data_IF_465349370639
#
_entry.id   IF_465349370639
#
_cell.length_a   1.000
_cell.length_b   1.000
_cell.length_c   1.000
_cell.angle_alpha   90.00
_cell.angle_beta   90.00
_cell.angle_gamma   90.00
#
_symmetry.space_group_name_H-M   'P 1'
#
loop_
_entity.id
_entity.type
_entity.pdbx_description
1 polymer ?
#
# COMPACT_ATOMS: atom_id res chain seq x y z
N UNK A 1 -21.44 32.80 -10.40
CA UNK A 1 -22.26 31.69 -10.14
C UNK A 1 -22.24 30.13 -11.22
N UNK A 2 -22.52 28.74 -10.47
CA UNK A 2 -21.67 28.08 -11.25
C UNK A 2 -22.84 26.64 -11.71
N UNK A 3 -23.39 26.21 -12.51
CA UNK A 3 -24.80 25.43 -12.96
C UNK A 3 -24.16 24.08 -12.76
N UNK A 4 -23.23 23.73 -12.91
CA UNK A 4 -22.70 22.21 -12.82
C UNK A 4 -21.28 22.09 -12.13
N UNK A 5 -21.07 20.74 -11.40
CA UNK A 5 -19.34 20.83 -11.04
C UNK A 5 -19.47 19.48 -11.07
N UNK A 6 -18.71 18.52 -11.42
CA UNK A 6 -18.16 17.91 -11.25
C UNK A 6 -16.99 17.55 -10.73
N UNK A 7 -16.89 16.43 -9.45
CA UNK A 7 -15.91 16.10 -8.42
C UNK A 7 -15.22 14.52 -8.72
N UNK A 8 -14.90 14.22 -9.53
CA UNK A 8 -13.91 13.37 -10.04
C UNK A 8 -12.93 12.57 -9.06
N UNK A 9 -12.65 11.43 -8.81
CA UNK A 9 -12.34 10.97 -7.75
C UNK A 9 -12.22 11.37 -6.42
N UNK A 10 -13.72 12.10 -6.04
CA UNK A 10 -13.47 12.97 -5.05
C UNK A 10 -13.26 12.43 -3.26
N UNK A 11 -13.71 11.35 -2.92
CA UNK A 11 -13.25 10.38 -2.00
C UNK A 11 -11.63 11.00 -1.65
N UNK A 12 -10.75 11.40 -2.65
CA UNK A 12 -9.28 11.82 -2.29
C UNK A 12 -9.18 13.55 -2.43
N UNK A 13 -10.38 13.88 -2.48
CA UNK A 13 -10.33 15.72 -2.04
C UNK A 13 -10.73 15.95 -1.03
N UNK A 14 -10.05 17.05 -0.15
CA UNK A 14 -10.11 17.18 1.17
C UNK A 14 -11.82 17.72 1.43
N UNK A 15 -12.77 17.30 1.96
CA UNK A 15 -13.73 17.46 2.44
C UNK A 15 -14.30 19.28 2.47
N UNK A 16 -13.11 20.37 2.95
CA UNK A 16 -13.08 21.74 3.14
C UNK A 16 -13.48 22.00 1.59
N UNK A 17 -12.74 21.23 0.26
CA UNK A 17 -12.76 21.72 -0.68
C UNK A 17 -14.41 21.94 -1.58
N UNK A 18 -14.80 21.41 -1.18
CA UNK A 18 -16.42 21.38 -1.31
C UNK A 18 -17.43 22.34 -0.42
N UNK A 19 -17.54 22.02 0.58
CA UNK A 19 -18.05 22.93 1.37
C UNK A 19 -17.94 23.91 2.02
N UNK A 20 -16.81 24.36 1.30
CA UNK A 20 -16.32 25.70 1.41
C UNK A 20 -15.89 26.57 0.56
N UNK A 21 -15.39 26.00 -0.56
CA UNK A 21 -15.50 26.53 -2.02
C UNK A 21 -16.31 26.55 -2.92
N UNK A 22 -16.38 25.23 -3.06
CA UNK A 22 -17.41 25.12 -4.63
C UNK A 22 -18.72 25.39 -4.42
N UNK A 23 -19.23 24.56 -3.15
CA UNK A 23 -20.84 24.34 -2.93
C UNK A 23 -21.14 25.71 -2.68
N UNK A 24 -20.55 26.91 -2.31
CA UNK A 24 -20.79 28.70 -2.70
C UNK A 24 -21.36 28.69 -3.92
N UNK A 25 -20.07 28.36 -5.07
CA UNK A 25 -20.14 28.86 -6.02
C UNK A 25 -21.42 28.41 -6.87
N UNK A 26 -22.67 27.46 -6.15
CA UNK A 26 -23.67 26.94 -6.93
C UNK A 26 -24.87 27.69 -6.27
N UNK A 27 -24.80 28.17 -5.44
CA UNK A 27 -25.88 29.04 -4.95
C UNK A 27 -26.52 29.79 -5.05
N UNK A 28 -26.32 30.72 -6.13
CA UNK A 28 -26.68 31.59 -6.79
C UNK A 28 -27.81 31.46 -8.62
N UNK A 29 -27.13 30.13 -8.75
CA UNK A 29 -28.20 29.28 -10.04
C UNK A 29 -28.76 27.99 -9.57
N UNK A 30 -28.57 27.86 -8.45
CA UNK A 30 -29.19 26.60 -7.72
C UNK A 30 -28.70 25.23 -8.44
N UNK A 31 -27.23 25.56 -8.69
CA UNK A 31 -26.40 24.74 -9.79
C UNK A 31 -26.67 22.84 -8.94
N UNK A 32 -25.86 22.34 -9.59
CA UNK A 32 -25.91 20.89 -9.31
C UNK A 32 -24.30 20.46 -9.60
N UNK A 33 -23.92 19.62 -8.07
CA UNK A 33 -22.70 18.91 -8.05
C UNK A 33 -23.17 17.18 -8.64
N UNK A 34 -21.89 16.97 -9.01
CA UNK A 34 -21.78 15.23 -9.52
C UNK A 34 -20.82 14.93 -8.64
N UNK A 35 -20.58 13.75 -7.94
CA UNK A 35 -19.10 13.14 -7.00
C UNK A 35 -19.37 11.81 -7.97
N UNK A 36 -17.86 11.26 -8.75
CA UNK A 36 -17.67 10.38 -8.71
C UNK A 36 -16.23 9.87 -8.47
N UNK A 37 -16.58 8.85 -8.18
CA UNK A 37 -14.89 7.83 -7.49
C UNK A 37 -15.46 6.22 -6.93
N UNK A 38 -13.81 5.89 -6.64
CA UNK A 38 -14.23 4.89 -6.18
C UNK A 38 -14.81 4.73 -4.34
N UNK A 39 -15.20 4.03 -3.89
CA UNK A 39 -15.22 3.90 -2.40
C UNK A 39 -13.73 3.88 -1.59
N UNK A 40 -14.08 4.32 -0.78
CA UNK A 40 -12.61 4.58 0.38
C UNK A 40 -12.55 4.58 1.78
N UNK A 41 -13.71 3.23 1.72
CA UNK A 41 -13.91 2.54 3.45
C UNK A 41 -15.03 4.16 3.94
N UNK A 42 -15.73 3.22 5.25
CA UNK A 42 -16.56 3.97 5.59
C UNK A 42 -16.45 5.41 6.66
N UNK A 43 -15.22 5.40 7.12
CA UNK A 43 -14.54 6.72 7.75
C UNK A 43 -14.17 7.81 6.58
N UNK A 44 -14.26 7.45 5.37
CA UNK A 44 -14.26 8.45 4.15
C UNK A 44 -15.33 9.73 4.22
N UNK A 45 -15.39 10.78 4.15
CA UNK A 45 -16.40 11.58 3.75
C UNK A 45 -17.58 11.56 2.80
N UNK A 46 -16.80 10.74 1.61
CA UNK A 46 -17.40 9.71 0.47
C UNK A 46 -18.30 8.81 0.90
N UNK A 47 -18.14 8.25 2.24
CA UNK A 47 -19.35 7.25 2.78
C UNK A 47 -20.37 8.24 3.36
N UNK A 48 -20.25 9.09 3.87
CA UNK A 48 -21.13 9.90 4.37
C UNK A 48 -22.23 10.96 3.49
N UNK A 49 -21.11 11.53 2.74
CA UNK A 49 -22.09 11.90 1.31
C UNK A 49 -23.09 10.71 0.70
N UNK A 50 -22.61 9.60 0.58
CA UNK A 50 -23.12 8.57 0.25
C UNK A 50 -24.13 8.10 0.97
N UNK A 51 -24.21 8.21 2.35
CA UNK A 51 -24.97 7.41 3.23
C UNK A 51 -26.41 8.93 3.35
N UNK A 52 -26.02 10.04 3.49
CA UNK A 52 -26.94 11.13 3.25
C UNK A 52 -27.89 11.29 1.87
N UNK A 53 -27.05 10.71 0.98
CA UNK A 53 -28.01 10.73 -0.49
C UNK A 53 -29.24 9.82 -0.63
N UNK A 54 -29.22 8.74 0.25
CA UNK A 54 -30.07 7.64 0.24
C UNK A 54 -31.34 8.34 1.28
N UNK A 55 -31.36 9.30 2.12
CA UNK A 55 -32.21 9.68 2.98
C UNK A 55 -32.96 11.03 2.76
N UNK A 56 -32.67 11.48 1.41
CA UNK A 56 -32.43 13.19 1.21
C UNK A 56 -33.09 13.21 -1.07
N UNK A 57 -34.09 13.81 -1.02
CA UNK A 57 -34.96 13.54 -1.70
C UNK A 57 -34.18 14.16 -3.44
N UNK A 58 -33.55 15.15 -2.76
CA UNK A 58 -32.79 16.11 -3.91
C UNK A 58 -31.35 15.27 -4.27
N UNK A 59 -31.28 14.10 -3.68
CA UNK A 59 -29.88 13.43 -3.96
C UNK A 59 -29.99 12.00 -4.45
N UNK A 60 -29.39 11.89 -5.41
CA UNK A 60 -29.37 10.37 -5.97
C UNK A 60 -27.75 9.56 -6.28
N UNK A 61 -28.02 8.37 -5.30
CA UNK A 61 -26.45 7.31 -5.59
C UNK A 61 -27.01 6.44 -6.37
N UNK A 62 -25.97 6.70 -6.83
CA UNK A 62 -25.40 5.11 -8.16
C UNK A 62 -24.39 4.17 -8.02
N UNK A 63 -24.46 3.21 -7.10
CA UNK A 63 -23.56 2.11 -7.48
C UNK A 63 -23.10 1.31 -8.86
N UNK A 64 -22.09 0.99 -9.85
CA UNK A 64 -22.08 0.37 -10.46
C UNK A 64 -20.45 -0.39 -10.02
N UNK A 65 -20.51 -2.02 -10.51
CA UNK A 65 -19.88 -2.83 -10.21
C UNK A 65 -18.61 -2.50 -11.55
N UNK A 66 -17.37 -3.12 -11.42
CA UNK A 66 -16.76 -2.91 -12.93
C UNK A 66 -17.34 -4.19 -13.41
N UNK A 67 -18.24 -4.93 -13.15
CA UNK A 67 -18.66 -6.17 -14.10
C UNK A 67 -20.25 -5.37 -14.68
N UNK A 68 -20.81 -4.62 -13.62
CA UNK A 68 -22.01 -3.91 -14.55
C UNK A 68 -21.57 -3.14 -15.42
N UNK A 69 -20.28 -2.76 -15.33
CA UNK A 69 -20.11 -1.67 -16.47
C UNK A 69 -19.36 -2.42 -17.80
N UNK A 70 -19.25 -3.65 -17.74
CA UNK A 70 -19.37 -4.35 -18.75
C UNK A 70 -17.88 -4.34 -20.00
N UNK A 71 -17.01 -3.04 -19.71
CA UNK A 71 -15.51 -2.75 -20.28
C UNK A 71 -14.46 -3.48 -20.02
N UNK A 72 -14.54 -4.22 -18.91
CA UNK A 72 -13.42 -5.06 -18.58
C UNK A 72 -13.51 -6.72 -18.95
N UNK A 73 -12.90 -7.25 -19.19
CA UNK A 73 -12.49 -8.06 -19.47
C UNK A 73 -12.80 -9.45 -18.52
N UNK A 74 -13.43 -10.88 -18.71
CA UNK A 74 -13.71 -11.37 -17.35
C UNK A 74 -12.07 -11.65 -16.69
N UNK A 75 -11.18 -11.95 -17.72
CA UNK A 75 -10.08 -12.90 -17.79
C UNK A 75 -9.36 -11.66 -16.77
N UNK A 76 -9.33 -10.20 -17.13
CA UNK A 76 -8.48 -9.65 -16.05
C UNK A 76 -9.17 -9.13 -14.64
N UNK A 77 -10.81 -9.31 -14.79
CA UNK A 77 -11.48 -9.67 -13.16
C UNK A 77 -11.07 -11.16 -12.40
N UNK A 78 -10.45 -12.08 -13.10
CA UNK A 78 -9.63 -13.26 -12.37
C UNK A 78 -8.40 -12.97 -12.00
N UNK A 79 -7.58 -12.23 -13.00
CA UNK A 79 -6.48 -11.78 -12.66
C UNK A 79 -6.62 -10.53 -11.83
N UNK A 80 -7.49 -10.02 -11.43
CA UNK A 80 -7.37 -9.04 -10.24
C UNK A 80 -7.65 -9.51 -8.87
N UNK A 81 -8.32 -10.88 -8.90
CA UNK A 81 -8.75 -11.90 -7.37
C UNK A 81 -7.44 -12.11 -7.29
N UNK A 82 -6.40 -12.49 -8.36
CA UNK A 82 -5.29 -13.35 -7.65
C UNK A 82 -4.39 -12.18 -7.05
N UNK A 83 -4.14 -11.25 -8.04
CA UNK A 83 -3.34 -9.81 -7.59
C UNK A 83 -3.62 -9.27 -6.16
N UNK A 84 -4.84 -9.26 -5.85
CA UNK A 84 -5.42 -8.21 -4.65
C UNK A 84 -6.18 -9.42 -3.77
N UNK A 85 -6.13 -8.45 -2.44
CA UNK A 85 -6.45 -8.70 -1.60
C UNK A 85 -7.99 -8.54 -1.49
N UNK A 86 -8.68 -9.08 -0.66
CA UNK A 86 -10.10 -9.52 -0.32
C UNK A 86 -10.85 -7.76 -0.40
N UNK A 87 -10.47 -7.35 0.66
CA UNK A 87 -10.81 -6.05 0.83
C UNK A 87 -10.73 -4.95 -0.47
N UNK A 88 -9.33 -5.09 -0.68
CA UNK A 88 -9.24 -4.18 -2.28
C UNK A 88 -9.79 -3.98 -3.10
N UNK A 89 -10.14 -5.98 -3.36
CA UNK A 89 -10.80 -6.23 -4.23
C UNK A 89 -12.46 -5.78 -4.34
N UNK A 90 -12.79 -6.01 -3.11
CA UNK A 90 -14.21 -5.69 -2.61
C UNK A 90 -14.67 -4.30 -3.15
N UNK A 91 -13.67 -3.21 -2.67
CA UNK A 91 -13.07 -1.93 -3.12
C UNK A 91 -13.24 -1.25 -4.10
N UNK A 92 -12.15 -2.24 -5.45
CA UNK A 92 -12.02 -1.20 -6.66
C UNK A 92 -12.67 -1.76 -7.17
N UNK A 93 -13.45 -3.38 -7.11
CA UNK A 93 -14.05 -3.70 -8.83
C UNK A 93 -15.78 -3.73 -8.57
N UNK A 94 -15.61 -4.23 -7.01
CA UNK A 94 -17.51 -4.74 -6.09
C UNK A 94 -17.99 -2.75 -5.89
N UNK A 95 -17.11 -2.01 -6.21
CA UNK A 95 -17.66 -0.79 -5.11
C UNK A 95 -18.20 -0.57 -4.08
N UNK A 96 -17.43 -1.00 -2.79
CA UNK A 96 -18.06 -1.44 -1.52
C UNK A 96 -17.34 -0.60 -0.66
N UNK A 97 -18.14 0.59 0.13
CA UNK A 97 -17.01 0.86 1.56
C UNK A 97 -16.87 -0.29 2.50
N UNK A 98 -15.48 -0.56 2.03
CA UNK A 98 -15.20 -1.60 3.43
C UNK A 98 -14.78 -0.85 4.95
N UNK A 99 -15.03 -1.67 5.89
CA UNK A 99 -14.64 -1.13 7.34
C UNK A 99 -13.09 -1.59 7.76
N UNK A 100 -12.26 -0.33 7.67
CA UNK A 100 -10.76 -0.70 8.30
C UNK A 100 -11.10 0.40 9.94
N UNK A 101 -11.23 -1.38 10.75
CA UNK A 101 -11.25 -1.33 11.99
C UNK A 101 -10.17 -2.71 12.61
N UNK A 102 -10.10 -2.80 13.42
CA UNK A 102 -8.97 -3.91 13.91
C UNK A 102 -7.79 -4.15 12.92
N UNK A 103 -7.34 -5.15 13.10
CA UNK A 103 -5.83 -5.46 12.27
C UNK A 103 -5.73 -5.28 11.21
N UNK A 104 -4.78 -4.59 10.67
CA UNK A 104 -4.55 -3.85 9.71
C UNK A 104 -3.83 -5.29 8.43
N UNK A 105 -2.94 -6.24 9.11
CA UNK A 105 -2.87 -7.21 8.41
C UNK A 105 -3.75 -8.75 8.24
N UNK A 106 -4.92 -8.36 8.45
CA UNK A 106 -5.96 -9.22 8.49
C UNK A 106 -5.95 -10.42 7.51
N UNK A 107 -5.57 -10.30 6.45
CA UNK A 107 -5.30 -11.83 5.74
C UNK A 107 -3.93 -12.05 6.14
N UNK A 108 -3.31 -12.07 7.06
CA UNK A 108 -2.13 -13.10 8.23
C UNK A 108 -3.39 -13.94 8.82
N UNK A 109 -2.92 -14.82 8.93
CA UNK A 109 -2.98 -16.52 9.72
C UNK A 109 -1.84 -16.98 9.80
N UNK A 110 -1.66 -17.42 10.92
CA UNK A 110 -0.62 -17.78 11.68
C UNK A 110 -0.25 -19.50 11.67
N UNK A 111 -1.48 -20.32 11.60
CA UNK A 111 -1.08 -21.35 11.11
C UNK A 111 -1.06 -21.80 9.73
N UNK A 112 -1.71 -20.99 8.99
CA UNK A 112 -1.24 -21.24 7.31
C UNK A 112 0.02 -20.26 6.70
N UNK A 113 0.25 -18.94 7.52
CA UNK A 113 1.66 -18.22 6.89
C UNK A 113 3.13 -18.18 7.33
N UNK A 114 2.70 -19.16 8.78
CA UNK A 114 4.02 -19.49 9.37
C UNK A 114 4.33 -20.95 9.34
N UNK A 115 5.78 -20.87 8.40
CA UNK A 115 6.81 -21.86 7.93
C UNK A 115 7.83 -21.50 7.96
N UNK A 116 8.50 -22.88 8.63
CA UNK A 116 9.68 -22.86 8.79
C UNK A 116 10.17 -23.15 7.36
N UNK A 117 11.57 -22.16 7.10
CA UNK A 117 12.28 -22.44 5.78
C UNK A 117 13.14 -23.59 5.67
N UNK A 118 12.87 -24.07 5.16
CA UNK A 118 14.08 -25.75 4.37
C UNK A 118 14.48 -25.25 3.67
N UNK A 119 16.12 -25.42 3.80
CA UNK A 119 16.71 -25.43 2.26
C UNK A 119 18.38 -24.95 2.83
N UNK A 120 18.74 -24.82 1.16
CA UNK A 120 20.39 -23.87 1.90
C UNK A 120 19.78 -22.06 1.50
N UNK A 121 20.80 -21.26 2.05
CA UNK A 121 20.69 -19.74 1.67
C UNK A 121 20.67 -19.93 0.15
N UNK A 122 19.45 -19.10 -0.38
CA UNK A 122 19.66 -18.70 -1.94
C UNK A 122 21.29 -18.06 -1.87
N UNK A 123 21.24 -17.47 -3.33
CA UNK A 123 22.09 -16.87 -3.69
C UNK A 123 22.00 -15.06 -3.70
N UNK A 124 20.97 -15.21 -3.69
CA UNK A 124 20.34 -13.58 -3.35
C UNK A 124 19.45 -13.58 -2.30
N UNK A 125 19.57 -12.92 -1.42
CA UNK A 125 18.83 -12.52 -0.28
C UNK A 125 18.05 -10.78 -0.98
N UNK A 126 16.63 -10.81 -0.40
CA UNK A 126 15.72 -9.36 -0.40
C UNK A 126 15.54 -8.91 1.01
N UNK A 127 15.75 -7.68 0.97
CA UNK A 127 15.54 -7.01 2.37
C UNK A 127 14.76 -5.91 2.44
N UNK A 128 13.77 -5.78 2.68
CA UNK A 128 13.31 -4.66 2.90
C UNK A 128 13.58 -3.78 4.26
N UNK A 129 14.00 -2.07 4.17
CA UNK A 129 14.71 -1.98 5.60
C UNK A 129 13.65 -0.24 5.49
N UNK A 130 13.38 -0.08 6.79
CA UNK A 130 12.92 1.14 7.52
C UNK A 130 14.21 1.91 8.49
N UNK A 131 13.85 3.18 8.04
CA UNK A 131 15.25 3.61 8.73
C UNK A 131 14.85 4.43 9.74
N UNK A 132 13.62 4.06 10.20
CA UNK A 132 13.95 4.72 11.54
C UNK A 132 15.06 4.23 12.92
N UNK A 133 15.26 5.24 13.80
CA UNK A 133 16.44 5.28 14.50
C UNK A 133 15.75 4.16 15.47
N UNK A 134 14.95 4.06 16.36
CA UNK A 134 14.29 3.72 16.91
C UNK A 134 13.11 2.86 17.42
N UNK A 135 13.12 1.14 16.34
CA UNK A 135 14.38 0.49 15.87
C UNK A 135 14.60 1.18 14.88
N UNK A 136 15.93 0.85 14.54
CA UNK A 136 16.20 0.38 12.83
C UNK A 136 15.60 -0.83 12.63
N UNK A 137 14.92 -1.28 11.75
CA UNK A 137 14.25 -2.61 11.36
C UNK A 137 14.95 -3.11 9.59
N UNK A 138 14.98 -4.32 10.14
CA UNK A 138 15.06 -4.80 8.09
C UNK A 138 14.46 -6.46 8.48
N UNK A 139 13.38 -6.52 6.96
CA UNK A 139 13.34 -7.81 6.84
C UNK A 139 13.88 -8.63 5.97
N UNK A 140 14.17 -9.60 6.26
CA UNK A 140 15.00 -10.80 4.85
C UNK A 140 14.26 -11.76 4.70
N UNK A 141 14.09 -11.27 3.46
CA UNK A 141 13.17 -12.59 1.93
C UNK A 141 14.03 -13.60 1.18
N UNK A 142 13.59 -14.53 1.18
CA UNK A 142 14.02 -15.25 0.06
C UNK A 142 12.93 -15.18 -0.93
N UNK A 143 13.10 -14.97 -2.43
CA UNK A 143 11.85 -14.76 -3.43
C UNK A 143 12.65 -15.98 -4.24
N UNK A 144 10.87 -16.74 -4.55
CA UNK A 144 10.79 -18.06 -5.67
C UNK A 144 9.71 -17.43 -6.66
N UNK A 145 9.91 -17.05 -7.82
CA UNK A 145 8.64 -16.36 -8.36
C UNK A 145 7.86 -15.54 -7.68
N UNK A 146 6.70 -15.50 -7.46
CA UNK A 146 5.74 -14.47 -6.69
C UNK A 146 5.41 -14.55 -5.61
N UNK A 147 6.44 -15.89 -5.13
CA UNK A 147 6.76 -16.16 -3.33
C UNK A 147 7.77 -15.90 -2.71
N UNK A 148 7.21 -15.06 -1.49
CA UNK A 148 8.46 -14.70 -0.36
C UNK A 148 7.90 -15.72 0.73
N UNK A 149 9.40 -15.95 1.13
CA UNK A 149 9.70 -16.60 2.48
C UNK A 149 10.52 -15.87 2.97
N UNK A 150 10.14 -14.70 4.09
CA UNK A 150 10.89 -14.19 5.42
C UNK A 150 11.69 -15.38 6.22
N UNK A 151 12.73 -15.16 6.16
CA UNK A 151 14.16 -15.75 6.68
C UNK A 151 14.30 -15.85 7.71
N UNK A 152 14.91 -13.62 7.73
CA UNK A 152 15.44 -13.34 8.69
C UNK A 152 14.72 -12.07 9.43
N UNK A 153 15.37 -11.35 10.37
CA UNK A 153 14.66 -10.30 10.43
C UNK A 153 15.77 -9.21 11.30
N UNK A 154 16.67 -7.68 11.16
CA UNK A 154 17.18 -7.32 12.23
C UNK A 154 15.98 -6.10 12.64
N UNK A 155 15.86 -6.15 14.05
CA UNK A 155 15.79 -5.23 14.77
C UNK A 155 16.79 -4.79 15.49
N UNK A 156 17.34 -3.03 15.46
CA UNK A 156 18.45 -2.46 16.71
C UNK A 156 18.08 -1.41 16.96
N UNK A 157 18.18 -1.40 18.51
CA UNK A 157 17.24 0.41 18.90
C UNK A 157 18.80 0.48 18.93
N UNK A 158 19.26 2.40 18.84
CA UNK A 158 19.87 3.17 18.85
C UNK A 158 21.13 2.62 18.59
N UNK A 159 20.94 2.55 17.12
CA UNK A 159 21.42 2.20 15.99
C UNK A 159 21.26 2.89 14.91
N UNK A 160 22.94 2.85 13.66
CA UNK A 160 22.50 3.75 12.74
C UNK A 160 22.57 2.70 11.33
N UNK A 161 22.79 3.16 10.25
CA UNK A 161 22.20 2.14 8.93
C UNK A 161 23.75 1.52 8.51
N UNK A 162 24.94 1.97 9.15
CA UNK A 162 26.02 1.19 8.95
C UNK A 162 26.34 -0.45 9.84
N UNK A 163 25.43 -0.21 11.22
CA UNK A 163 25.76 -1.41 11.96
C UNK A 163 24.78 -2.46 10.95
N UNK A 164 23.47 -2.23 10.80
CA UNK A 164 22.27 -2.82 10.34
C UNK A 164 23.45 -3.34 8.70
N UNK A 165 24.39 -3.03 8.33
CA UNK A 165 25.19 -3.05 7.08
C UNK A 165 26.01 -4.35 7.62
N UNK A 166 26.61 -3.98 8.47
CA UNK A 166 27.54 -5.43 8.87
C UNK A 166 26.82 -6.10 9.92
N UNK A 167 25.36 -6.30 10.65
CA UNK A 167 24.98 -7.27 11.18
C UNK A 167 24.53 -8.21 9.69
N UNK A 168 23.95 -7.59 8.56
CA UNK A 168 23.34 -8.38 7.28
C UNK A 168 24.45 -9.13 6.21
N UNK A 169 25.38 -8.35 6.50
CA UNK A 169 26.92 -8.98 6.03
C UNK A 169 27.44 -10.01 7.23
N UNK A 170 27.28 -9.70 7.75
CA UNK A 170 27.73 -11.04 9.13
C UNK A 170 26.65 -11.82 8.53
N UNK A 171 25.46 -12.14 8.93
CA UNK A 171 24.40 -13.43 8.54
C UNK A 171 24.77 -13.34 7.24
N UNK A 172 25.04 -12.93 6.03
CA UNK A 172 24.86 -13.27 4.69
C UNK A 172 26.31 -13.24 4.12
N UNK A 173 27.14 -13.04 4.29
CA UNK A 173 28.47 -13.40 3.80
C UNK A 173 28.70 -13.50 2.37
N UNK A 174 27.88 -14.63 1.53
CA UNK A 174 27.91 -15.28 0.18
C UNK A 174 27.14 -14.71 -0.64
N UNK A 175 26.11 -14.00 -0.02
CA UNK A 175 24.68 -13.44 -0.60
C UNK A 175 24.83 -11.86 -1.31
N UNK A 176 24.03 -12.24 -2.33
CA UNK A 176 24.06 -10.57 -3.02
C UNK A 176 22.75 -10.48 -2.40
N UNK A 177 22.94 -8.97 -1.87
CA UNK A 177 21.90 -8.03 -1.19
C UNK A 177 21.60 -7.62 -1.98
N UNK A 178 20.15 -7.11 -2.22
CA UNK A 178 19.37 -6.52 -2.81
C UNK A 178 18.24 -5.91 -1.77
N UNK A 179 18.42 -4.31 -1.64
CA UNK A 179 18.02 -4.11 -0.16
C UNK A 179 16.48 -2.63 -1.15
N UNK A 180 15.39 -2.90 -0.64
CA UNK A 180 14.09 -1.85 -0.66
C UNK A 180 13.87 -1.14 0.17
N UNK A 181 14.70 -0.32 0.34
CA UNK A 181 14.60 1.00 1.72
C UNK A 181 13.56 2.06 1.28
N UNK A 182 13.04 2.52 2.58
CA UNK A 182 12.39 3.51 3.18
C UNK A 182 12.99 4.21 1.66
N UNK A 183 12.45 4.99 0.66
CA UNK A 183 12.57 6.42 0.33
C UNK A 183 13.10 7.67 0.65
N UNK A 184 12.98 7.91 2.14
CA UNK A 184 13.09 8.67 2.70
C UNK A 184 14.34 8.47 3.17
N UNK A 185 15.54 7.87 3.42
CA UNK A 185 16.70 7.71 3.25
C UNK A 185 17.55 8.00 1.98
N UNK A 186 17.07 8.97 1.57
CA UNK A 186 17.36 9.55 0.36
C UNK A 186 18.08 11.14 1.18
N UNK A 187 17.00 11.26 2.20
CA UNK A 187 17.87 12.65 2.94
C UNK A 187 18.80 12.83 3.19
N UNK A 188 19.53 13.87 3.42
CA UNK A 188 21.20 14.31 4.03
C UNK A 188 20.51 14.43 5.56
N UNK A 189 21.52 13.80 5.99
CA UNK A 189 21.37 13.31 8.04
C UNK A 189 22.94 14.15 8.27
N UNK A 190 22.63 15.33 8.79
CA UNK A 190 23.82 16.12 9.06
C UNK A 190 24.98 15.25 10.05
N UNK A 191 24.01 14.06 10.82
CA UNK A 191 24.95 13.48 11.88
C UNK A 191 26.23 12.51 10.98
N UNK A 192 25.53 12.39 9.72
CA UNK A 192 26.16 11.36 8.81
C UNK A 192 27.57 11.70 8.35
N UNK A 193 28.20 13.39 8.15
CA UNK A 193 29.21 14.08 7.57
C UNK A 193 28.37 13.83 6.29
N UNK A 194 27.13 14.15 6.21
CA UNK A 194 26.52 14.52 4.34
C UNK A 194 26.26 13.43 3.88
N UNK A 195 26.64 11.82 4.25
CA UNK A 195 26.15 10.81 3.54
C UNK A 195 24.61 10.55 3.91
N UNK A 196 24.22 10.11 2.84
CA UNK A 196 22.11 9.38 2.75
C UNK A 196 22.03 8.26 3.09
N UNK A 197 21.35 7.28 4.16
CA UNK A 197 21.24 6.06 4.44
C UNK A 197 21.49 5.06 3.11
N UNK A 198 20.64 5.90 2.22
CA UNK A 198 20.69 4.68 0.68
C UNK A 198 22.37 4.66 0.32
N UNK A 199 23.01 5.93 0.48
CA UNK A 199 24.64 6.35 0.30
C UNK A 199 25.40 5.08 0.53
N UNK A 200 25.08 4.85 2.20
CA UNK A 200 26.05 3.76 2.69
C UNK A 200 25.80 2.22 2.34
N UNK A 201 24.29 2.22 1.91
CA UNK A 201 23.72 0.79 1.52
C UNK A 201 24.48 0.18 -0.19
N UNK A 202 24.83 1.52 -0.95
CA UNK A 202 25.51 1.37 -1.99
C UNK A 202 26.77 1.11 -2.10
N UNK A 203 27.25 2.03 -0.93
CA UNK A 203 29.17 1.79 -0.61
C UNK A 203 29.27 0.42 0.02
N UNK A 204 28.89 0.03 0.53
CA UNK A 204 28.28 -1.29 1.26
C UNK A 204 28.59 -2.74 -0.16
N UNK A 205 28.32 -2.17 -1.06
CA UNK A 205 28.11 -2.91 -1.97
C UNK A 205 26.54 -3.55 -2.24
N UNK A 206 25.33 -3.02 -1.37
CA UNK A 206 24.07 -3.64 -1.81
C UNK A 206 24.03 -3.54 -3.56
N UNK A 207 22.30 -4.31 -3.57
CA UNK A 207 21.76 -3.58 -4.99
C UNK A 207 20.96 -2.75 -4.04
N UNK A 208 20.96 -1.48 -4.06
CA UNK A 208 19.60 -0.70 -3.56
C UNK A 208 18.84 -0.61 -4.83
N UNK A 209 17.34 -0.84 -4.76
CA UNK A 209 16.23 -0.44 -5.17
C UNK A 209 15.43 0.49 -4.57
N UNK A 210 15.44 1.81 -5.06
CA UNK A 210 14.38 2.96 -4.56
C UNK A 210 13.85 3.08 -5.78
N UNK A 211 12.19 2.99 -5.31
CA UNK A 211 10.66 3.85 -6.24
C UNK A 211 11.41 4.94 -6.55
N UNK A 212 10.29 5.08 -7.66
CA UNK A 212 10.73 6.75 -8.44
C UNK A 212 9.65 7.99 -7.53
N UNK A 213 8.84 6.77 -7.15
CA UNK A 213 7.81 8.09 -6.81
C UNK A 213 7.28 7.23 -4.70
N UNK A 214 6.98 8.24 -3.85
CA UNK A 214 6.91 7.82 -2.79
C UNK A 214 5.23 6.83 -2.55
N UNK A 215 4.91 5.50 -2.41
CA UNK A 215 4.18 4.39 -2.45
C UNK A 215 3.14 4.75 -1.21
N UNK A 216 1.90 5.51 -1.15
CA UNK A 216 0.98 5.47 -0.44
C UNK A 216 0.76 4.42 0.74
N UNK A 217 0.56 4.87 1.95
CA UNK A 217 1.42 3.76 2.98
C UNK A 217 -0.18 2.40 2.86
N UNK A 218 -1.11 2.71 2.01
CA UNK A 218 -2.18 2.04 2.11
C UNK A 218 -2.03 0.76 1.06
N UNK A 219 -1.23 1.61 -0.44
CA UNK A 219 -0.89 0.46 -1.06
C UNK A 219 0.14 -0.44 -0.75
N UNK A 220 1.03 -0.05 -0.15
CA UNK A 220 2.07 -1.02 0.97
C UNK A 220 1.45 -2.44 1.70
N UNK A 221 0.37 -2.11 2.50
CA UNK A 221 -0.69 -2.70 2.91
C UNK A 221 -1.06 -3.65 2.36
N UNK A 222 -1.81 -3.29 1.05
CA UNK A 222 -2.51 -4.08 0.42
C UNK A 222 -1.46 -5.15 -0.48
N UNK A 223 -0.69 -4.96 -0.85
CA UNK A 223 0.74 -5.79 -1.39
C UNK A 223 1.12 -6.18 -0.39
N UNK A 224 1.19 -6.09 0.90
CA UNK A 224 1.06 -7.45 1.81
C UNK A 224 -0.18 -8.35 2.27
N UNK A 225 -1.02 -7.68 2.32
CA UNK A 225 -2.05 -8.48 2.56
C UNK A 225 -2.42 -9.43 1.32
N UNK A 226 -2.15 -8.76 -0.15
CA UNK A 226 -2.25 -9.61 -1.54
C UNK A 226 -1.34 -10.87 -1.53
N UNK A 227 -0.18 -11.25 -0.62
CA UNK A 227 0.52 -11.73 -0.66
C UNK A 227 0.52 -13.07 0.82
N UNK A 228 -0.26 -12.25 1.49
CA UNK A 228 -0.43 -12.98 2.81
C UNK A 228 -1.69 -13.92 2.44
N UNK A 229 -2.34 -13.50 1.69
CA UNK A 229 -3.87 -14.35 1.39
C UNK A 229 -4.05 -13.70 -0.32
N UNK A 230 -4.54 -13.59 -1.48
CA UNK A 230 -5.22 -13.12 -1.99
C UNK A 230 -6.53 -13.58 -2.06
N UNK A 231 -7.69 -13.43 -2.91
CA UNK A 231 -9.13 -12.67 -2.74
C UNK A 231 -9.59 -14.61 -3.40
N UNK A 232 -8.83 -15.34 -3.83
CA UNK A 232 -9.27 -16.74 -3.99
C UNK A 232 -8.84 -17.76 -2.56
N UNK A 233 -8.11 -17.19 -2.20
CA UNK A 233 -6.84 -18.03 -1.07
C UNK A 233 -5.78 -18.84 -0.81
N UNK A 234 -5.54 -18.03 -1.92
CA UNK A 234 -3.65 -18.56 -2.51
C UNK A 234 -2.54 -17.39 -1.23
N UNK A 235 -2.16 -18.29 -1.03
CA UNK A 235 -0.99 -17.26 -0.33
C UNK A 235 0.74 -17.40 -0.46
N UNK A 236 1.11 -16.68 -0.73
CA UNK A 236 2.44 -16.00 -1.30
C UNK A 236 3.30 -15.65 -0.62
N UNK A 237 3.30 -15.19 0.99
CA UNK A 237 3.90 -15.13 1.91
C UNK A 237 4.33 -16.14 2.72
N UNK A 238 5.14 -16.58 2.99
CA UNK A 238 5.28 -16.99 4.22
C UNK A 238 6.45 -16.71 5.16
N UNK A 239 6.29 -16.68 6.37
CA UNK A 239 7.21 -16.03 7.74
C UNK A 239 7.88 -17.47 8.00
N UNK A 240 8.82 -17.45 8.72
CA UNK A 240 9.81 -18.09 9.29
C UNK A 240 9.46 -17.99 10.79
N UNK A 241 8.98 -19.09 11.70
CA UNK A 241 9.12 -18.86 13.44
C UNK A 241 9.75 -18.34 13.81
N UNK A 242 11.47 -17.67 13.35
CA UNK A 242 12.08 -17.47 14.60
C UNK A 242 12.01 -15.50 13.89
N UNK A 243 11.55 -15.15 12.69
CA UNK A 243 10.66 -13.88 12.75
C UNK A 243 9.94 -13.57 13.55
N UNK A 244 9.96 -13.61 14.68
CA UNK A 244 8.90 -13.02 16.22
C UNK A 244 8.56 -11.74 15.96
N UNK A 245 9.21 -10.46 15.12
CA UNK A 245 9.40 -8.96 15.40
C UNK A 245 8.16 -9.28 14.31
N UNK A 246 8.02 -9.69 13.12
CA UNK A 246 7.41 -9.80 11.98
C UNK A 246 5.87 -9.81 12.18
N UNK A 247 6.22 -11.49 12.71
CA UNK A 247 5.00 -12.22 13.43
C UNK A 247 4.18 -10.98 14.02
N UNK A 248 4.77 -10.67 14.97
CA UNK A 248 3.56 -9.64 16.30
C UNK A 248 3.17 -9.17 15.36
N UNK A 249 4.54 -7.68 14.52
CA UNK A 249 3.61 -6.65 14.31
C UNK A 249 2.30 -7.01 12.76
N UNK A 250 2.75 -8.27 12.14
CA UNK A 250 1.45 -8.69 11.43
C UNK A 250 0.27 -8.84 12.67
N UNK A 251 0.17 -9.58 13.27
CA UNK A 251 -1.06 -9.58 13.96
C UNK A 251 -1.66 -8.67 15.27
N UNK A 252 -0.35 -7.63 15.36
CA UNK A 252 -0.84 -6.66 16.70
C UNK A 252 -1.12 -4.55 15.94
N UNK A 253 -0.83 -4.74 14.75
CA UNK A 253 -0.79 -3.52 14.06
C UNK A 253 -2.01 -3.55 14.07
N UNK A 254 -3.22 -2.75 14.56
CA UNK A 254 -4.31 -1.95 13.81
C UNK A 254 -4.31 -0.52 13.23
N UNK A 255 -5.74 -0.16 12.84
CA UNK A 255 -5.90 1.34 12.66
C UNK A 255 -6.48 2.20 14.06
N UNK A 256 -5.52 3.42 14.13
CA UNK A 256 -6.23 4.34 14.69
C UNK A 256 -7.46 4.28 14.63
N UNK A 257 -8.36 4.21 16.05
CA UNK A 257 -9.80 4.74 15.79
C UNK A 257 -10.26 5.68 15.39
N UNK A 258 -11.69 5.66 14.36
CA UNK A 258 -12.31 5.81 13.49
C UNK A 258 -11.38 6.67 12.62
N UNK A 259 -10.66 6.20 11.80
CA UNK A 259 -9.33 6.20 11.27
C UNK A 259 -9.06 5.30 10.00
N UNK A 260 -8.57 5.38 8.82
CA UNK A 260 -8.31 4.26 7.64
C UNK A 260 -6.47 4.62 7.72
N UNK A 261 -6.02 5.30 8.75
CA UNK A 261 -4.64 5.58 8.97
C UNK A 261 -4.01 4.52 10.36
N UNK A 262 -2.64 3.65 9.99
CA UNK A 262 -2.20 2.77 10.93
C UNK A 262 -1.90 3.36 12.38
N UNK A 263 -1.82 2.61 13.40
CA UNK A 263 -1.63 3.30 14.44
C UNK A 263 -0.14 2.79 14.15
N UNK A 264 0.94 3.90 14.93
CA UNK A 264 1.96 4.00 15.28
C UNK A 264 2.67 4.27 16.08
N UNK A 265 1.71 4.78 17.31
CA UNK A 265 1.93 4.36 18.66
C UNK A 265 2.13 3.27 19.57
N UNK A 266 1.36 2.51 19.13
CA UNK A 266 2.31 1.19 19.08
C UNK A 266 3.49 0.46 19.19
N UNK A 267 3.81 1.13 18.01
CA UNK A 267 5.83 0.41 17.44
C UNK A 267 5.77 -1.17 17.07
N UNK A 268 4.33 -1.48 16.18
CA UNK A 268 4.44 -2.39 15.49
C UNK A 268 4.51 -2.05 14.39
N UNK A 269 4.74 -1.28 13.31
CA UNK A 269 4.70 -0.29 12.45
C UNK A 269 6.48 -0.50 11.53
N UNK A 270 7.28 -0.27 12.54
CA UNK A 270 8.73 -0.33 11.88
C UNK A 270 8.70 -1.58 10.96
N UNK A 271 8.49 -2.66 11.39
CA UNK A 271 9.25 -4.12 10.95
C UNK A 271 7.89 -4.20 9.70
N UNK A 272 6.65 -4.03 9.74
CA UNK A 272 5.48 -3.89 8.75
C UNK A 272 6.13 -2.96 7.36
N UNK A 273 6.61 -1.92 7.73
CA UNK A 273 6.87 -0.85 6.93
C UNK A 273 8.18 -1.59 6.54
N UNK A 274 9.15 -1.84 6.85
CA UNK A 274 10.28 -2.61 5.94
C UNK A 274 9.86 -3.92 5.41
N UNK A 275 8.63 -4.61 5.64
CA UNK A 275 8.56 -5.75 4.67
C UNK A 275 7.38 -5.16 3.43
N UNK A 276 6.60 -3.80 4.08
CA UNK A 276 6.20 -2.86 3.13
C UNK A 276 6.95 -2.71 2.09
N UNK A 277 7.94 -1.89 2.14
CA UNK A 277 8.61 -1.05 1.24
C UNK A 277 9.25 -2.19 -0.07
N UNK A 278 9.54 -3.46 0.61
CA UNK A 278 10.31 -4.84 0.08
C UNK A 278 8.86 -4.89 -1.08
N UNK A 279 7.95 -5.39 -0.36
CA UNK A 279 6.51 -6.26 -0.63
C UNK A 279 5.99 -5.64 -1.77
N UNK A 280 5.90 -4.39 -1.99
CA UNK A 280 5.31 -3.04 -3.13
C UNK A 280 5.89 -3.07 -3.84
N UNK A 281 7.19 -3.08 -3.65
CA UNK A 281 7.87 -2.86 -4.83
C UNK A 281 8.37 -4.04 -6.20
N UNK A 282 8.68 -5.63 -5.46
CA UNK A 282 8.25 -6.41 -5.86
C UNK A 282 6.85 -7.21 -6.53
N UNK A 283 5.70 -6.36 -6.03
CA UNK A 283 4.67 -6.74 -6.44
C UNK A 283 3.44 -5.81 -6.20
N UNK A 284 4.20 -4.67 -6.78
CA UNK A 284 3.06 -3.56 -6.62
C UNK A 284 1.37 -3.59 -6.82
N UNK A 285 0.52 -3.15 -6.18
CA UNK A 285 -1.17 -3.62 -6.44
C UNK A 285 -1.37 -2.60 -7.51
N UNK A 286 -1.11 -1.57 -7.76
CA UNK A 286 -1.25 -0.62 -9.12
C UNK A 286 -0.40 -1.07 -9.80
N UNK A 287 -0.57 -1.51 -11.04
CA UNK A 287 0.12 -1.39 -12.51
C UNK A 287 0.41 0.01 -12.99
N UNK A 288 1.98 0.70 -12.80
CA UNK A 288 1.58 1.50 -13.93
C UNK A 288 1.12 1.65 -15.02
N UNK A 289 -0.20 2.69 -14.84
CA UNK A 289 -0.91 2.60 -16.42
C UNK A 289 -0.38 2.96 -17.34
N UNK A 290 0.28 2.16 -18.66
CA UNK A 290 0.85 2.51 -19.45
C UNK A 290 0.28 4.08 -19.85
N UNK A 291 1.43 5.52 -20.04
CA UNK A 291 1.05 6.43 -20.47
C UNK A 291 0.26 6.87 -21.93
N UNK A 292 0.77 5.94 -22.73
CA UNK A 292 0.17 5.34 -23.78
C UNK A 292 -1.84 5.85 -23.76
N UNK A 293 -2.17 5.08 -22.86
CA UNK A 293 -3.48 4.71 -22.39
C UNK A 293 -3.93 5.96 -21.93
N UNK A 294 -3.09 7.08 -21.44
CA UNK A 294 -3.72 8.22 -20.59
C UNK A 294 -3.54 8.94 -21.56
N UNK A 295 -3.36 8.82 -22.66
CA UNK A 295 -3.46 10.17 -24.11
C UNK A 295 -4.94 10.52 -24.06
N UNK A 296 -5.24 12.02 -24.02
CA UNK A 296 -6.74 12.00 -24.05
C UNK A 296 -7.62 11.77 -25.40
N UNK A 297 -8.20 11.02 -25.55
CA UNK A 297 -9.17 10.19 -26.79
C UNK A 297 -9.39 11.95 -27.40
N UNK A 298 -8.93 12.66 -28.39
CA UNK A 298 -9.79 13.31 -29.12
C UNK A 298 -10.99 13.47 -29.62
N UNK A 299 -12.02 13.69 -28.73
CA UNK A 299 -13.77 13.25 -29.33
C UNK A 299 -13.64 14.07 -30.60
N UNK A 300 -13.30 13.61 -31.72
CA UNK A 300 -14.06 14.48 -32.83
C UNK A 300 -14.92 15.41 -33.06
N UNK A 301 -14.59 16.42 -33.23
CA UNK A 301 -16.24 17.04 -33.91
C UNK A 301 -17.48 16.57 -34.17
N UNK A 302 -18.43 16.02 -33.84
CA UNK A 302 -19.34 15.46 -34.96
C UNK A 302 -20.38 16.06 -34.09
N UNK A 303 -20.03 17.59 -34.87
CA UNK A 303 -21.75 18.74 -35.14
C UNK A 303 -21.03 18.85 -36.39
N UNK A 304 -22.05 18.57 -37.18
CA UNK A 304 -22.55 19.27 -38.51
C UNK A 304 -24.02 18.79 -38.65
#
# INVERSE_FOLDING_TARGET
GLDFIVLDEFADIAPDAFYETLRPTLSDKQGRALFIGTPKGIGNWAYEIYQNALDNENWRSYTFTTIDGGNVPAEEIEQAKRDLDERTFRQEYLATFETFTGRIYYAFDRQANIRKYIGSLPDTVYVGMDFNIDPMSAVVAQRSGDTLHIIDEVRMFSSNTQEVVDELKQRFPKQKIWVYPDPAGNQRRSSAGGATDITILRNAGFVVKVPNSHTPVRDRINAVNSRLCDTIGIRRMFIDPKCKYTIEGLERQTYKEGSSQPDKESGYDHMNDALGYMTDYLFPVRRDVDPELMKPQRWGHALA
#
